data_IF_089816162443
#
_entry.id   IF_089816162443
#
_cell.length_a   1.000
_cell.length_b   1.000
_cell.length_c   1.000
_cell.angle_alpha   90.00
_cell.angle_beta   90.00
_cell.angle_gamma   90.00
#
_symmetry.space_group_name_H-M   'P 1'
#
loop_
_entity.id
_entity.type
_entity.pdbx_description
1 polymer ?
#
# COMPACT_ATOMS: atom_id res chain seq x y z
N UNK A 1 8.10 -13.62 -19.65
CA UNK A 1 7.23 -12.24 -19.58
C UNK A 1 7.52 -11.85 -18.38
N UNK A 2 7.73 -10.34 -17.99
CA UNK A 2 8.26 -9.11 -16.99
C UNK A 2 6.86 -9.06 -16.49
N UNK A 3 6.98 -8.92 -15.44
CA UNK A 3 5.47 -8.25 -14.64
C UNK A 3 5.05 -7.06 -14.99
N UNK A 4 3.61 -7.15 -15.35
CA UNK A 4 3.16 -6.14 -15.63
C UNK A 4 2.21 -4.97 -14.63
N UNK A 5 3.03 -3.57 -14.48
CA UNK A 5 2.33 -2.97 -13.48
C UNK A 5 1.38 -1.84 -13.95
N UNK A 6 0.01 -2.18 -13.50
CA UNK A 6 -1.18 -1.17 -14.08
C UNK A 6 -1.70 -0.79 -12.42
N UNK A 7 -2.67 0.65 -13.14
CA UNK A 7 -3.25 1.14 -12.22
C UNK A 7 -4.26 0.26 -11.97
N UNK A 8 -5.16 -0.07 -10.68
CA UNK A 8 -6.53 -0.72 -10.70
C UNK A 8 -7.66 -0.38 -10.90
N UNK A 9 -8.57 -0.60 -11.06
CA UNK A 9 -9.81 0.28 -11.24
C UNK A 9 -10.64 -0.91 -10.76
N UNK A 10 -11.84 -0.41 -10.54
CA UNK A 10 -13.20 -1.16 -9.74
C UNK A 10 -13.22 -2.35 -10.66
N UNK A 11 -12.57 -3.35 -11.66
CA UNK A 11 -13.05 -3.85 -12.25
C UNK A 11 -11.89 -4.89 -11.27
N UNK A 12 -10.88 -4.34 -10.53
CA UNK A 12 -9.86 -5.20 -10.29
C UNK A 12 -9.90 -5.84 -8.90
N UNK A 13 -11.22 -5.12 -8.63
CA UNK A 13 -11.15 -5.04 -7.09
C UNK A 13 -11.30 -6.64 -6.53
N UNK A 14 -11.87 -7.71 -7.30
CA UNK A 14 -11.46 -9.34 -6.95
C UNK A 14 -10.29 -9.61 -6.62
N UNK A 15 -9.48 -9.37 -7.51
CA UNK A 15 -8.15 -9.37 -7.23
C UNK A 15 -7.19 -8.96 -6.51
N UNK A 16 -7.33 -7.69 -6.27
CA UNK A 16 -6.93 -6.92 -5.06
C UNK A 16 -7.31 -7.64 -3.70
N UNK A 17 -8.63 -7.48 -3.84
CA UNK A 17 -8.99 -8.39 -2.15
C UNK A 17 -8.48 -10.04 -2.00
N UNK A 18 -8.48 -10.59 -3.31
CA UNK A 18 -7.72 -11.99 -2.82
C UNK A 18 -5.99 -11.99 -2.36
N UNK A 19 -5.47 -11.24 -3.18
CA UNK A 19 -4.52 -10.16 -2.31
C UNK A 19 -4.10 -10.16 -0.85
N UNK A 20 -4.81 -9.35 -0.64
CA UNK A 20 -5.31 -8.77 0.55
C UNK A 20 -5.59 -9.50 1.47
N UNK A 21 -5.93 -10.96 1.19
CA UNK A 21 -6.57 -12.29 2.07
C UNK A 21 -5.24 -12.73 2.05
N UNK A 22 -4.58 -12.95 1.03
CA UNK A 22 -3.31 -14.01 1.22
C UNK A 22 -2.48 -13.14 2.42
N UNK A 23 -2.30 -11.45 2.08
CA UNK A 23 -1.48 -10.73 2.93
C UNK A 23 -1.99 -10.83 4.15
N UNK A 24 -2.72 -11.02 4.81
CA UNK A 24 -3.40 -11.29 5.99
C UNK A 24 -3.35 -12.43 6.65
N UNK A 25 -2.83 -13.48 5.87
CA UNK A 25 -1.82 -14.58 6.55
C UNK A 25 -0.61 -14.87 6.82
N UNK A 26 -0.14 -14.20 5.98
CA UNK A 26 1.63 -13.20 6.72
C UNK A 26 1.88 -12.35 7.15
N UNK A 27 0.97 -11.28 7.46
CA UNK A 27 1.14 -10.11 8.01
C UNK A 27 -0.13 -9.52 8.51
N UNK A 28 -0.87 -9.82 9.37
CA UNK A 28 -2.24 -9.24 9.66
C UNK A 28 -2.39 -8.07 10.45
N UNK A 29 -3.31 -7.54 9.56
CA UNK A 29 -3.84 -6.30 10.22
C UNK A 29 -3.84 -6.51 11.85
N UNK A 30 -3.80 -5.33 12.78
CA UNK A 30 -4.31 -5.01 13.98
C UNK A 30 -5.97 -5.18 13.99
N UNK A 31 -6.82 -4.82 13.27
CA UNK A 31 -8.04 -5.08 13.52
C UNK A 31 -8.40 -6.30 12.30
N UNK A 32 -9.75 -6.92 12.49
CA UNK A 32 -10.07 -7.96 12.16
C UNK A 32 -10.31 -7.87 10.67
N UNK A 33 -9.80 -8.83 9.72
CA UNK A 33 -10.42 -8.50 8.61
C UNK A 33 -12.10 -9.03 8.25
N UNK A 34 -12.67 -8.30 8.05
CA UNK A 34 -14.22 -8.79 7.74
C UNK A 34 -14.23 -8.13 6.15
N UNK A 35 -14.32 -9.30 5.34
CA UNK A 35 -14.28 -9.43 4.14
C UNK A 35 -15.40 -8.49 3.28
N UNK A 36 -16.32 -8.59 3.97
CA UNK A 36 -18.06 -7.47 2.54
C UNK A 36 -17.45 -5.73 2.93
N UNK A 37 -16.83 -5.90 4.61
CA UNK A 37 -16.31 -4.16 4.70
C UNK A 37 -15.01 -3.85 3.96
N UNK A 38 -14.26 -4.44 3.79
CA UNK A 38 -12.81 -4.19 3.07
C UNK A 38 -13.74 -4.15 1.45
N UNK A 39 -14.22 -5.61 1.06
CA UNK A 39 -14.63 -5.22 -0.23
C UNK A 39 -15.36 -3.83 -0.42
N UNK A 40 -16.31 -3.10 0.16
CA UNK A 40 -17.12 -1.84 -0.11
C UNK A 40 -15.80 -0.60 0.37
N UNK A 41 -15.04 -0.59 0.91
CA UNK A 41 -14.51 0.45 1.20
C UNK A 41 -12.58 0.43 0.27
N UNK A 42 -12.87 -0.86 -0.20
CA UNK A 42 -11.71 -0.84 -1.54
C UNK A 42 -12.46 -0.32 -2.81
N UNK A 43 -13.86 -0.77 -2.96
CA UNK A 43 -14.20 -0.21 -4.07
C UNK A 43 -14.46 1.64 -4.10
N UNK A 44 -15.26 1.70 -2.53
CA UNK A 44 -15.02 3.54 -2.65
C UNK A 44 -13.69 4.12 -3.08
N UNK A 45 -12.46 3.67 -2.57
CA UNK A 45 -10.94 4.09 -2.73
C UNK A 45 -11.03 4.03 -4.36
N UNK A 46 -11.20 3.15 -5.09
CA UNK A 46 -11.03 2.69 -6.52
C UNK A 46 -11.66 3.82 -7.47
N UNK A 47 -12.74 4.14 -6.75
CA UNK A 47 -13.82 5.43 -6.90
C UNK A 47 -13.75 6.91 -6.73
N UNK A 48 -12.90 6.69 -5.71
CA UNK A 48 -12.73 8.45 -5.49
C UNK A 48 -10.85 8.62 -5.61
N UNK A 49 -10.06 8.90 -6.61
CA UNK A 49 -9.03 9.58 -6.90
C UNK A 49 -8.37 10.25 -5.31
N UNK A 50 -9.42 11.09 -5.13
CA UNK A 50 -8.95 12.24 -3.70
C UNK A 50 -8.43 11.05 -2.65
N UNK A 51 -8.85 9.73 -2.10
CA UNK A 51 -8.72 8.94 -1.42
C UNK A 51 -7.22 8.13 -1.57
N UNK A 52 -7.24 7.78 -2.63
CA UNK A 52 -5.92 7.18 -2.77
C UNK A 52 -5.51 6.75 -4.12
N UNK A 53 -4.52 5.68 -4.23
CA UNK A 53 -4.65 5.12 -5.65
C UNK A 53 -4.53 3.42 -5.63
N UNK A 54 -4.40 2.32 -6.22
CA UNK A 54 -4.41 1.01 -5.87
C UNK A 54 -3.51 0.69 -7.46
N UNK A 55 -2.39 -0.15 -7.16
CA UNK A 55 -1.89 -0.67 -8.31
C UNK A 55 -1.62 -2.32 -8.18
N UNK A 56 -1.97 -2.78 -9.21
CA UNK A 56 -1.76 -4.56 -9.41
C UNK A 56 -0.38 -4.72 -10.01
N UNK A 57 0.49 -5.82 -10.07
CA UNK A 57 1.05 -6.58 -10.61
C UNK A 57 0.65 -7.64 -11.13
N UNK A 58 1.23 -8.06 -12.52
CA UNK A 58 0.37 -8.97 -13.23
C UNK A 58 1.52 -9.83 -13.31
N UNK A 59 1.63 -11.28 -13.28
CA UNK A 59 2.53 -12.69 -14.22
C UNK A 59 1.30 -12.60 -14.99
N UNK A 60 1.64 -12.74 -16.32
CA UNK A 60 0.74 -13.14 -17.42
C UNK A 60 -0.67 -12.56 -17.10
N UNK A 61 -2.01 -13.76 -16.61
CA UNK A 61 -2.87 -13.10 -16.04
C UNK A 61 -3.22 -12.92 -14.98
N UNK A 62 -2.08 -13.93 -14.03
CA UNK A 62 -2.24 -13.78 -12.08
C UNK A 62 -1.99 -12.63 -11.61
N UNK A 63 -2.66 -12.14 -10.71
CA UNK A 63 -2.05 -11.08 -10.12
C UNK A 63 -1.29 -11.12 -8.78
N UNK A 64 -0.13 -10.73 -8.74
CA UNK A 64 0.88 -11.38 -7.84
C UNK A 64 1.53 -10.20 -6.59
N UNK A 65 1.47 -8.74 -6.79
CA UNK A 65 1.42 -8.20 -5.73
C UNK A 65 0.62 -6.66 -5.78
N UNK A 66 0.35 -5.59 -5.12
CA UNK A 66 -0.20 -4.94 -5.03
C UNK A 66 0.46 -3.81 -4.06
N UNK A 67 0.32 -2.32 -4.65
CA UNK A 67 0.59 -1.49 -3.38
C UNK A 67 -0.85 -0.87 -3.37
N UNK A 68 -0.86 0.04 -2.25
CA UNK A 68 -2.03 0.96 -2.08
C UNK A 68 -1.87 2.23 -1.71
N UNK A 69 -1.75 3.39 -1.85
CA UNK A 69 -1.75 4.68 -1.69
C UNK A 69 -2.78 5.59 -1.22
N UNK A 70 -2.90 6.01 0.42
CA UNK A 70 -3.61 6.92 0.77
C UNK A 70 -3.15 8.23 1.07
N UNK A 71 -3.97 9.32 1.06
CA UNK A 71 -3.34 10.22 0.77
C UNK A 71 -4.32 11.59 2.02
N UNK A 72 -3.12 11.76 2.84
CA UNK A 72 -3.76 13.29 3.56
C UNK A 72 -3.30 14.43 3.73
N UNK A 73 -2.95 15.46 4.53
CA UNK A 73 -3.13 16.85 4.69
C UNK A 73 -2.78 17.14 5.58
N UNK A 74 -1.61 17.64 6.19
CA UNK A 74 -0.95 17.58 7.36
C UNK A 74 0.21 19.17 7.09
N UNK A 75 -0.20 19.77 8.07
CA UNK A 75 0.85 21.01 8.16
C UNK A 75 2.24 20.94 8.50
N UNK A 76 2.63 20.06 9.13
CA UNK A 76 3.84 19.99 9.45
C UNK A 76 4.44 18.97 8.30
N UNK A 77 4.17 18.34 7.49
CA UNK A 77 4.95 17.78 6.27
C UNK A 77 4.48 18.43 5.41
N UNK A 78 3.88 20.10 4.74
CA UNK A 78 4.05 21.17 3.81
C UNK A 78 2.44 20.75 3.04
N UNK A 79 1.51 20.24 3.71
CA UNK A 79 0.25 20.07 2.91
C UNK A 79 0.01 18.62 2.40
N UNK A 80 -0.49 18.28 1.17
CA UNK A 80 -0.61 16.88 1.06
C UNK A 80 0.14 15.86 0.92
N UNK A 81 -0.16 14.90 1.50
CA UNK A 81 0.70 13.92 1.72
C UNK A 81 0.44 12.66 1.19
N UNK A 82 1.40 11.80 0.99
CA UNK A 82 0.66 10.28 0.59
C UNK A 82 1.45 8.91 1.72
N UNK A 83 0.35 8.00 1.94
CA UNK A 83 1.11 6.69 2.75
C UNK A 83 1.07 5.67 1.67
N UNK A 84 2.10 4.83 1.85
CA UNK A 84 2.02 3.34 1.26
C UNK A 84 0.94 2.69 2.38
N UNK A 85 -0.18 2.59 2.30
CA UNK A 85 -1.53 2.09 2.60
C UNK A 85 -0.42 0.60 2.96
N UNK A 86 -0.24 -0.01 1.74
CA UNK A 86 -0.41 -1.49 1.84
C UNK A 86 0.21 -1.76 0.53
N UNK A 87 1.46 -3.26 0.90
CA UNK A 87 2.47 -3.05 0.15
C UNK A 87 2.86 -4.99 -0.18
N UNK A 88 2.17 -5.22 -0.77
CA UNK A 88 2.30 -7.24 -0.55
C UNK A 88 2.83 -7.61 -1.89
N UNK A 89 3.93 -8.51 -2.08
CA UNK A 89 4.09 -9.46 -3.21
C UNK A 89 3.82 -10.96 -2.56
N UNK A 90 3.31 -11.73 -3.45
CA UNK A 90 3.32 -12.92 -2.99
C UNK A 90 4.30 -13.26 -2.92
N UNK A 91 4.44 -14.31 -1.96
CA UNK A 91 5.77 -15.69 -1.34
C UNK A 91 6.60 -16.14 -2.47
N UNK A 92 6.15 -16.57 -3.52
CA UNK A 92 6.04 -17.39 -5.27
C UNK A 92 7.17 -16.65 -5.32
N UNK A 93 7.01 -15.11 -5.67
CA UNK A 93 7.40 -13.69 -6.36
C UNK A 93 7.99 -13.03 -5.76
N UNK A 94 8.99 -13.28 -4.84
CA UNK A 94 9.33 -12.22 -3.31
C UNK A 94 11.06 -12.68 -3.98
N UNK A 95 11.94 -11.55 -3.82
CA UNK A 95 13.36 -12.05 -3.91
C UNK A 95 14.06 -11.58 -5.49
N UNK A 96 12.46 -10.93 -6.21
CA UNK A 96 12.87 -10.77 -7.60
C UNK A 96 12.72 -8.97 -8.13
N UNK A 97 12.60 -8.14 -6.75
CA UNK A 97 12.71 -6.81 -7.14
C UNK A 97 11.33 -6.17 -7.28
N UNK A 98 10.39 -6.87 -7.11
CA UNK A 98 8.84 -6.24 -7.46
C UNK A 98 8.42 -5.55 -6.34
N UNK A 99 9.02 -5.93 -5.04
CA UNK A 99 8.39 -4.97 -3.75
C UNK A 99 10.04 -3.38 -4.48
N UNK A 100 10.82 -3.24 -4.46
CA UNK A 100 11.83 -1.88 -4.93
C UNK A 100 10.75 -1.16 -6.10
N UNK A 101 10.66 -2.41 -6.81
CA UNK A 101 9.97 -1.28 -8.48
C UNK A 101 8.54 -0.70 -8.08
N UNK A 102 7.85 -1.60 -7.10
CA UNK A 102 6.84 -0.67 -6.20
C UNK A 102 7.00 0.19 -5.31
N UNK A 103 7.99 0.05 -4.83
CA UNK A 103 8.04 1.53 -3.65
C UNK A 103 8.93 2.77 -4.78
N UNK A 104 9.49 2.66 -5.83
CA UNK A 104 9.53 3.41 -6.99
C UNK A 104 8.54 4.05 -7.64
N UNK A 105 7.50 3.17 -7.90
CA UNK A 105 6.42 3.77 -8.04
C UNK A 105 5.42 4.55 -7.66
N UNK A 106 5.68 4.01 -6.00
CA UNK A 106 5.00 4.53 -5.17
C UNK A 106 5.10 6.66 -5.01
N UNK A 107 6.72 6.46 -5.34
CA UNK A 107 7.56 7.59 -5.28
C UNK A 107 6.78 8.56 -6.57
N UNK A 108 6.91 8.07 -7.31
CA UNK A 108 6.76 8.95 -8.93
C UNK A 108 5.03 9.09 -8.55
N UNK A 109 4.05 7.66 -8.42
CA UNK A 109 2.46 8.77 -8.30
C UNK A 109 2.54 9.54 -7.39
N UNK A 110 3.34 9.48 -5.85
CA UNK A 110 3.00 10.59 -4.91
C UNK A 110 3.23 11.99 -5.71
N UNK A 111 4.64 12.06 -6.37
CA UNK A 111 4.54 13.51 -6.85
C UNK A 111 3.60 13.50 -7.72
N UNK A 112 3.21 12.36 -8.61
CA UNK A 112 2.36 12.98 -9.69
C UNK A 112 1.19 13.80 -9.54
N UNK A 113 0.66 13.67 -8.00
CA UNK A 113 -0.31 14.08 -7.15
C UNK A 113 0.07 15.11 -6.13
N UNK A 114 1.06 15.47 -6.19
CA UNK A 114 1.53 16.98 -5.78
C UNK A 114 1.35 16.70 -4.23
N UNK A 115 1.98 14.97 -3.84
CA UNK A 115 2.61 14.93 -2.27
C UNK A 115 3.88 15.49 -2.01
N UNK A 116 3.78 16.02 -0.75
CA UNK A 116 5.23 16.83 -0.54
C UNK A 116 5.50 15.23 0.70
N UNK A 117 5.51 14.83 0.81
CA UNK A 117 5.65 13.69 1.44
C UNK A 117 5.41 12.20 1.35
N UNK A 118 6.10 11.24 1.43
CA UNK A 118 5.63 10.00 1.13
C UNK A 118 6.24 9.22 2.69
N UNK A 119 4.84 8.57 3.46
CA UNK A 119 4.90 7.93 4.73
C UNK A 119 4.63 6.37 4.47
N UNK A 120 5.23 5.75 5.73
CA UNK A 120 4.98 4.48 5.58
C UNK A 120 5.16 3.99 6.87
N UNK A 121 3.88 3.06 7.68
CA UNK A 121 4.55 2.20 9.06
C UNK A 121 5.14 0.81 8.52
N UNK A 122 6.00 0.22 9.93
CA UNK A 122 6.37 -0.95 9.36
C UNK A 122 6.74 -1.28 10.79
N UNK A 123 6.64 -2.47 10.88
CA UNK A 123 6.73 -3.51 12.30
C UNK A 123 7.94 -3.23 13.24
N UNK A 124 8.44 -3.29 14.09
CA UNK A 124 9.64 -3.39 14.86
C UNK A 124 10.00 -4.79 14.61
N UNK A 125 11.06 -5.00 14.41
CA UNK A 125 11.80 -6.14 14.10
C UNK A 125 11.30 -6.45 12.75
N UNK A 126 10.94 -5.75 11.60
CA UNK A 126 10.37 -6.47 10.64
C UNK A 126 11.82 -5.71 9.49
N UNK A 127 12.59 -6.78 8.69
CA UNK A 127 13.62 -6.64 8.23
C UNK A 127 13.67 -5.79 6.84
N UNK A 128 12.47 -5.63 6.42
CA UNK A 128 11.90 -4.13 5.50
C UNK A 128 12.37 -3.12 5.92
N UNK A 129 13.28 -2.60 7.51
CA UNK A 129 12.94 -1.30 8.09
C UNK A 129 14.35 -0.89 7.40
N UNK A 130 15.34 -1.76 7.00
CA UNK A 130 16.55 -1.63 6.56
C UNK A 130 16.50 -1.35 5.29
N UNK A 131 15.93 -1.72 4.33
CA UNK A 131 15.22 -1.03 2.73
C UNK A 131 15.11 0.03 3.04
N UNK A 132 14.16 0.28 3.52
CA UNK A 132 13.58 1.71 4.11
C UNK A 132 14.02 2.98 3.98
N UNK A 133 14.97 2.76 4.99
CA UNK A 133 16.31 3.58 5.56
C UNK A 133 17.37 3.47 4.14
N UNK A 134 17.87 2.62 3.39
CA UNK A 134 18.48 2.95 2.36
C UNK A 134 17.72 3.68 1.16
N UNK A 135 16.57 3.62 1.40
CA UNK A 135 15.73 4.39 0.16
C UNK A 135 15.18 5.72 0.62
N UNK A 136 15.90 6.41 2.20
CA UNK A 136 15.83 7.61 2.57
C UNK A 136 14.33 7.94 2.89
N UNK A 137 14.04 6.77 3.85
CA UNK A 137 12.68 6.87 4.74
C UNK A 137 13.59 6.78 5.97
N UNK A 138 13.15 7.86 6.60
CA UNK A 138 13.80 8.67 8.22
C UNK A 138 12.43 8.11 9.05
N UNK A 139 12.95 7.45 10.49
CA UNK A 139 12.41 6.88 11.15
C UNK A 139 12.07 8.98 12.14
N UNK A 140 10.93 8.63 12.65
CA UNK A 140 10.26 9.43 13.53
C UNK A 140 10.20 9.43 15.08
N UNK A 141 10.21 8.24 15.35
CA UNK A 141 10.71 8.04 17.11
C UNK A 141 9.09 8.56 17.75
N UNK A 142 8.19 8.37 16.79
CA UNK A 142 6.92 8.79 17.52
C UNK A 142 6.10 7.42 17.51
N UNK A 143 4.63 7.28 18.66
CA UNK A 143 4.27 6.05 18.71
C UNK A 143 3.11 6.29 17.43
N UNK A 144 2.37 5.64 16.97
CA UNK A 144 1.20 5.28 16.31
C UNK A 144 0.04 4.90 17.41
N UNK A 145 -0.61 5.83 17.48
CA UNK A 145 -1.68 5.63 18.73
C UNK A 145 -3.16 5.51 18.35
N UNK A 146 -4.65 4.58 17.86
CA UNK A 146 -5.33 4.68 17.27
C UNK A 146 -6.63 4.50 18.29
N UNK A 147 -7.33 4.61 18.11
CA UNK A 147 -8.58 5.02 18.63
C UNK A 147 -9.84 4.55 17.85
N UNK A 148 -10.39 3.01 18.11
CA UNK A 148 -11.73 3.13 17.19
C UNK A 148 -12.66 4.20 18.11
N UNK A 149 -13.72 4.84 16.63
CA UNK A 149 -14.52 5.72 16.91
C UNK A 149 -15.95 4.93 16.81
N UNK A 150 -16.26 3.74 16.22
CA UNK A 150 -17.09 3.01 16.15
C UNK A 150 -17.65 2.43 17.31
N UNK A 151 -18.78 2.07 17.68
CA UNK A 151 -19.12 1.44 18.73
C UNK A 151 -19.27 -0.51 18.44
#
# INVERSE_FOLDING_TARGET
MPPRFELATLADLESLLSLMKAMQEADPWSEPFGENTVRANLAQLLQNPTYGIACLVWDSERPIAYLVICFDYSLEYRGKGAWIDELFVEASHRGRGIGTQLLDLAEILSREHHAQFLHLEVSHGNRAIELYRRRGYGDHHRYLMSKPLTS
#
